data_IF_676737911032
#
_entry.id   IF_676737911032
#
_cell.length_a   1.000
_cell.length_b   1.000
_cell.length_c   1.000
_cell.angle_alpha   90.00
_cell.angle_beta   90.00
_cell.angle_gamma   90.00
#
_symmetry.space_group_name_H-M   'P 1'
#
loop_
_entity.id
_entity.type
_entity.pdbx_description
1 polymer ?
#
# COMPACT_ATOMS: atom_id res chain seq x y z
N UNK A 1 -8.05 5.37 -47.73
CA UNK A 1 -7.28 4.40 -47.46
C UNK A 1 -7.85 4.39 -45.77
N UNK A 2 -8.81 3.83 -45.53
CA UNK A 2 -9.28 3.80 -43.67
C UNK A 2 -8.78 3.11 -43.33
N UNK A 3 -7.52 3.68 -41.97
CA UNK A 3 -7.13 3.14 -40.93
C UNK A 3 -8.23 2.55 -39.87
N UNK A 4 -8.68 1.26 -39.49
CA UNK A 4 -9.33 1.20 -38.34
C UNK A 4 -8.69 0.99 -37.43
N UNK A 5 -9.11 1.45 -36.88
CA UNK A 5 -8.89 2.21 -34.67
C UNK A 5 -9.81 0.90 -34.02
N UNK A 6 -8.85 -0.17 -34.19
CA UNK A 6 -9.56 -1.64 -33.48
C UNK A 6 -8.19 -1.82 -33.05
N UNK A 7 -7.81 -2.03 -31.79
CA UNK A 7 -7.18 -2.46 -30.94
C UNK A 7 -6.70 -1.49 -29.50
N UNK A 8 -7.67 -1.27 -28.70
CA UNK A 8 -6.87 -0.62 -27.33
C UNK A 8 -8.12 -1.18 -26.51
N UNK A 9 -9.24 -0.74 -26.94
CA UNK A 9 -10.87 -1.08 -25.52
C UNK A 9 -10.81 -2.63 -25.15
N UNK A 10 -9.82 -3.23 -25.52
CA UNK A 10 -9.87 -4.98 -24.76
C UNK A 10 -9.27 -5.17 -23.75
N UNK A 11 -8.16 -4.26 -24.09
CA UNK A 11 -7.03 -4.07 -23.16
C UNK A 11 -7.05 -3.20 -21.72
N UNK A 12 -7.54 -2.25 -22.19
CA UNK A 12 -8.31 -1.48 -21.12
C UNK A 12 -9.17 -2.05 -20.06
N UNK A 13 -10.19 -2.83 -20.60
CA UNK A 13 -11.18 -3.59 -20.14
C UNK A 13 -10.96 -4.63 -18.80
N UNK A 14 -9.66 -5.07 -19.67
CA UNK A 14 -9.36 -6.75 -18.78
C UNK A 14 -8.34 -6.14 -17.44
N UNK A 15 -7.62 -4.74 -17.64
CA UNK A 15 -6.85 -3.87 -16.90
C UNK A 15 -8.12 -3.50 -15.88
N UNK A 16 -9.18 -2.96 -15.96
CA UNK A 16 -10.33 -1.98 -15.31
C UNK A 16 -10.58 -3.56 -14.21
N UNK A 17 -10.99 -4.47 -15.28
CA UNK A 17 -11.65 -5.97 -13.60
C UNK A 17 -10.52 -6.62 -13.56
N UNK A 18 -9.47 -6.56 -13.41
CA UNK A 18 -8.27 -6.48 -12.66
C UNK A 18 -8.21 -5.79 -11.46
N UNK A 19 -8.69 -4.72 -11.60
CA UNK A 19 -7.96 -3.63 -10.75
C UNK A 19 -9.49 -3.75 -10.05
N UNK A 20 -10.39 -4.26 -10.21
CA UNK A 20 -11.70 -4.17 -9.64
C UNK A 20 -11.60 -5.04 -8.65
N UNK A 21 -11.21 -6.39 -9.52
CA UNK A 21 -11.23 -7.61 -8.44
C UNK A 21 -9.99 -7.80 -7.73
N UNK A 22 -8.82 -6.63 -7.25
CA UNK A 22 -7.89 -6.55 -6.67
C UNK A 22 -8.19 -5.23 -5.87
N UNK A 23 -9.24 -4.18 -5.96
CA UNK A 23 -9.66 -3.85 -4.86
C UNK A 23 -10.98 -4.58 -3.81
N UNK A 24 -11.24 -5.19 -4.24
CA UNK A 24 -12.37 -6.31 -3.55
C UNK A 24 -11.45 -6.97 -2.51
N UNK A 25 -10.38 -8.00 -3.03
CA UNK A 25 -9.36 -8.65 -2.26
C UNK A 25 -8.40 -7.74 -1.33
N UNK A 26 -7.97 -6.26 -1.95
CA UNK A 26 -7.00 -5.33 -1.16
C UNK A 26 -8.41 -4.97 0.25
N UNK A 27 -9.57 -4.94 -0.09
CA UNK A 27 -10.95 -4.46 1.22
C UNK A 27 -11.08 -5.45 1.94
N UNK A 28 -11.02 -6.67 1.56
CA UNK A 28 -11.36 -8.04 2.19
C UNK A 28 -9.82 -8.08 3.46
N UNK A 29 -8.80 -8.32 2.54
CA UNK A 29 -7.34 -8.50 3.69
C UNK A 29 -7.41 -7.44 4.42
N UNK A 30 -7.75 -6.07 4.47
CA UNK A 30 -7.73 -4.93 4.70
C UNK A 30 -8.69 -5.16 6.39
N UNK A 31 -9.84 -5.28 5.73
CA UNK A 31 -10.34 -6.02 7.13
C UNK A 31 -10.23 -6.96 8.06
N UNK A 32 -9.53 -7.55 7.27
CA UNK A 32 -9.04 -8.96 8.19
C UNK A 32 -7.82 -8.97 9.42
N UNK A 33 -7.07 -7.28 9.16
CA UNK A 33 -5.96 -7.46 10.03
C UNK A 33 -6.70 -5.67 11.28
N UNK A 34 -6.03 -5.77 12.29
CA UNK A 34 -6.47 -5.24 13.74
C UNK A 34 -5.73 -3.47 13.35
N UNK A 35 -6.52 -2.83 13.92
CA UNK A 35 -6.36 -1.49 13.93
C UNK A 35 -5.34 -0.87 13.90
N UNK A 36 -4.73 -1.66 14.49
CA UNK A 36 -3.48 -0.67 15.22
C UNK A 36 -2.12 -1.70 14.25
N UNK A 37 -2.31 -2.35 13.05
CA UNK A 37 -2.12 -2.76 11.80
C UNK A 37 -1.87 -2.20 11.07
N UNK A 38 -3.59 -1.49 10.20
CA UNK A 38 -3.55 -0.80 9.39
C UNK A 38 -3.21 0.62 10.02
N UNK A 39 -3.21 0.98 11.13
CA UNK A 39 -2.28 2.53 11.03
C UNK A 39 -0.84 2.37 11.06
N UNK A 40 -0.18 1.03 11.30
CA UNK A 40 1.27 1.25 10.89
C UNK A 40 1.28 0.92 9.19
N UNK A 41 0.48 0.30 8.31
CA UNK A 41 0.13 0.33 6.97
C UNK A 41 0.65 1.60 6.85
N UNK A 42 -0.62 2.24 7.26
CA UNK A 42 -0.11 4.12 6.51
C UNK A 42 0.64 4.67 6.98
N UNK A 43 1.45 4.42 7.86
CA UNK A 43 3.04 5.44 8.42
C UNK A 43 3.97 4.23 6.95
N UNK A 44 3.81 2.79 7.41
CA UNK A 44 4.64 2.45 5.91
C UNK A 44 4.27 3.03 4.63
N UNK A 45 3.16 3.35 4.38
CA UNK A 45 3.03 3.52 2.92
C UNK A 45 3.31 5.11 3.36
N UNK A 46 3.30 6.09 3.73
CA UNK A 46 3.61 7.70 4.22
C UNK A 46 5.19 7.50 3.47
N UNK A 47 5.83 6.82 4.78
CA UNK A 47 7.51 6.78 4.57
C UNK A 47 7.77 6.01 2.90
N UNK A 48 7.31 5.24 2.44
CA UNK A 48 7.52 4.72 1.04
C UNK A 48 7.22 5.73 0.21
N UNK A 49 6.55 6.34 0.30
CA UNK A 49 5.73 7.55 -0.71
C UNK A 49 6.02 8.72 -0.80
N UNK A 50 6.16 9.58 0.53
CA UNK A 50 6.23 10.41 0.66
C UNK A 50 7.51 11.08 1.84
N UNK A 51 8.33 10.24 1.84
CA UNK A 51 9.83 9.91 2.42
C UNK A 51 10.25 10.66 1.63
N UNK A 52 11.77 11.89 2.25
CA UNK A 52 12.15 12.81 1.97
C UNK A 52 14.14 12.41 1.23
N UNK A 53 14.08 10.95 0.80
CA UNK A 53 15.17 10.62 0.29
C UNK A 53 15.38 10.52 -1.36
N UNK A 54 16.00 11.15 -1.96
CA UNK A 54 16.28 10.33 -3.52
C UNK A 54 16.99 9.37 -3.88
N UNK A 55 17.40 8.57 -2.77
CA UNK A 55 18.13 7.42 -3.26
C UNK A 55 17.32 6.05 -2.52
N UNK A 56 15.99 6.24 -2.64
CA UNK A 56 15.39 5.13 -1.84
C UNK A 56 14.51 4.55 -3.02
N UNK A 57 14.40 3.22 -2.63
CA UNK A 57 13.25 2.30 -3.59
C UNK A 57 12.12 2.47 -3.66
N UNK A 58 11.58 2.81 -4.32
CA UNK A 58 10.07 3.12 -4.40
C UNK A 58 9.44 1.93 -3.89
N UNK A 59 8.11 1.99 -3.49
CA UNK A 59 7.57 1.05 -2.52
C UNK A 59 8.02 0.42 -1.15
N UNK A 60 9.17 0.96 -0.42
CA UNK A 60 9.90 0.64 0.61
C UNK A 60 10.03 1.39 1.73
N UNK A 61 10.02 0.95 2.97
CA UNK A 61 9.83 1.98 4.05
C UNK A 61 11.13 1.58 5.21
N UNK A 62 12.22 2.13 5.75
CA UNK A 62 13.22 1.41 6.35
C UNK A 62 12.71 1.24 7.96
N UNK A 63 12.83 0.25 8.38
CA UNK A 63 12.38 -0.48 9.66
C UNK A 63 13.23 0.46 10.77
N UNK A 64 14.39 1.12 10.73
CA UNK A 64 14.87 1.82 11.66
C UNK A 64 14.17 3.43 12.08
N UNK A 65 13.52 3.60 10.58
CA UNK A 65 13.04 5.33 10.82
C UNK A 65 11.55 4.87 11.46
N UNK A 66 10.79 3.62 10.66
CA UNK A 66 9.55 3.30 11.62
C UNK A 66 9.81 2.98 13.05
N UNK A 67 11.10 2.87 13.61
CA UNK A 67 10.99 2.61 14.86
C UNK A 67 10.53 3.76 15.45
N UNK A 68 11.64 4.79 15.11
CA UNK A 68 11.62 6.37 15.15
C UNK A 68 10.59 7.17 15.37
N UNK A 69 9.64 6.74 13.72
CA UNK A 69 8.30 7.48 13.80
C UNK A 69 7.21 6.96 14.81
N UNK A 70 7.17 5.51 14.88
CA UNK A 70 6.30 5.24 15.84
C UNK A 70 6.09 4.97 17.30
N UNK A 71 7.82 4.80 17.09
CA UNK A 71 7.77 4.96 19.29
C UNK A 71 7.48 3.34 19.77
N UNK A 72 6.90 2.72 18.60
CA UNK A 72 6.75 1.03 19.37
C UNK A 72 8.07 0.41 19.69
N UNK A 73 7.84 -0.19 20.41
CA UNK A 73 8.62 -1.51 21.18
C UNK A 73 9.34 -2.42 19.97
N UNK A 74 9.82 -3.39 20.49
CA UNK A 74 10.43 -4.22 19.27
C UNK A 74 9.40 -5.05 19.34
N UNK A 75 8.99 -5.75 20.02
CA UNK A 75 7.77 -7.02 20.27
C UNK A 75 6.72 -6.19 19.50
N UNK A 76 6.48 -5.12 20.14
CA UNK A 76 4.65 -4.01 19.24
C UNK A 76 5.17 -4.38 17.73
N UNK A 77 6.44 -3.86 17.48
CA UNK A 77 6.28 -3.85 16.07
C UNK A 77 6.54 -4.66 15.06
N UNK A 78 7.27 -6.07 16.05
CA UNK A 78 7.69 -7.56 14.72
C UNK A 78 5.79 -8.25 14.97
N UNK A 79 5.14 -8.06 15.84
CA UNK A 79 4.00 -8.23 16.28
C UNK A 79 2.71 -7.54 15.24
N UNK A 80 3.18 -6.58 14.82
CA UNK A 80 2.22 -5.84 13.69
C UNK A 80 2.64 -6.34 12.20
N UNK A 81 4.38 -6.00 12.19
CA UNK A 81 4.58 -6.77 10.42
C UNK A 81 4.29 -8.07 10.64
N UNK A 82 4.54 -9.18 11.66
CA UNK A 82 4.02 -10.38 11.31
C UNK A 82 2.08 -10.43 10.49
N UNK A 83 1.42 -9.39 11.16
CA UNK A 83 -0.18 -9.52 11.17
C UNK A 83 -0.11 -9.22 9.71
N UNK A 84 0.59 -7.69 9.29
CA UNK A 84 0.61 -7.53 7.58
C UNK A 84 0.98 -8.44 6.92
N UNK A 85 2.33 -9.10 7.13
CA UNK A 85 2.48 -9.69 6.30
C UNK A 85 1.89 -11.24 5.74
N UNK A 86 1.28 -11.68 6.83
CA UNK A 86 0.21 -12.55 6.74
C UNK A 86 -1.05 -12.14 6.34
N UNK A 87 -1.36 -10.90 6.21
CA UNK A 87 -2.45 -10.59 5.82
C UNK A 87 -1.30 -9.99 3.48
N UNK A 88 -0.68 -10.76 3.07
CA UNK A 88 0.06 -10.17 2.16
C UNK A 88 0.15 -8.51 1.84
N UNK A 89 0.27 -7.61 2.70
CA UNK A 89 0.40 -6.12 2.41
C UNK A 89 1.56 -5.54 2.79
N UNK A 90 3.10 -6.57 3.41
CA UNK A 90 4.06 -5.89 3.03
C UNK A 90 5.25 -7.24 2.73
N UNK A 91 6.05 -7.06 2.97
CA UNK A 91 7.88 -8.30 2.89
C UNK A 91 8.52 -7.36 3.76
N UNK A 92 9.26 -8.20 4.81
CA UNK A 92 10.27 -7.86 5.36
C UNK A 92 11.35 -7.65 4.64
N UNK A 93 12.72 -7.43 4.22
CA UNK A 93 13.58 -7.90 3.73
C UNK A 93 14.92 -7.46 4.21
N UNK A 94 16.05 -8.02 3.69
CA UNK A 94 17.54 -7.59 4.88
C UNK A 94 17.76 -8.35 6.04
N UNK A 95 18.76 -8.25 6.31
CA UNK A 95 19.32 -8.80 8.02
C UNK A 95 19.08 -7.34 9.05
N UNK A 96 18.87 -7.95 9.74
CA UNK A 96 18.36 -7.49 11.31
C UNK A 96 20.31 -6.89 11.71
N UNK A 97 20.13 -5.42 12.19
CA UNK A 97 18.86 -4.39 12.17
C UNK A 97 18.63 -3.95 11.33
N UNK A 98 18.68 -3.75 9.98
CA UNK A 98 18.44 -2.64 8.70
C UNK A 98 17.88 -3.09 7.94
N UNK A 99 16.42 -4.08 8.32
CA UNK A 99 15.51 -4.20 7.41
C UNK A 99 14.87 -3.53 6.68
N UNK A 100 13.97 -3.74 5.91
CA UNK A 100 13.63 -3.26 4.85
C UNK A 100 12.23 -3.45 4.99
N UNK A 101 11.40 -2.68 4.94
CA UNK A 101 9.48 -3.11 4.48
C UNK A 101 9.30 -2.54 3.05
N UNK A 102 9.36 -3.60 2.61
CA UNK A 102 8.63 -3.50 1.12
C UNK A 102 7.27 -3.72 1.24
N UNK A 103 6.21 -2.76 0.49
CA UNK A 103 4.76 -2.88 0.08
C UNK A 103 4.30 -3.91 -1.29
N UNK A 104 4.00 -5.04 -1.30
CA UNK A 104 3.47 -5.94 -2.03
C UNK A 104 2.39 -5.44 -2.50
N UNK A 105 2.55 -5.16 -3.89
CA UNK A 105 1.59 -5.26 -5.20
C UNK A 105 0.44 -6.57 -5.16
N UNK A 106 -1.14 -6.05 -5.51
CA UNK A 106 -2.30 -6.85 -5.38
C UNK A 106 -1.53 -7.71 -6.87
N UNK A 107 -2.71 -9.12 -7.11
CA UNK A 107 -2.58 -9.79 -7.82
C UNK A 107 -1.85 -9.59 -9.12
N UNK A 108 -2.50 -8.75 -9.77
CA UNK A 108 -2.18 -8.36 -11.26
C UNK A 108 -0.89 -7.38 -11.31
N UNK A 109 -0.31 -7.29 -10.32
CA UNK A 109 0.77 -6.07 -10.08
C UNK A 109 0.46 -4.76 -10.09
N UNK A 110 -0.48 -4.48 -9.38
CA UNK A 110 -1.12 -3.13 -9.41
C UNK A 110 -0.76 -2.97 -8.12
N UNK A 111 -0.16 -1.70 -7.50
CA UNK A 111 -0.42 -1.19 -6.60
C UNK A 111 -0.99 -0.45 -5.79
N UNK A 112 -2.25 -0.80 -5.13
CA UNK A 112 -3.23 -0.28 -4.65
C UNK A 112 -3.24 1.06 -3.60
N UNK A 113 -2.32 0.47 -2.72
CA UNK A 113 -1.98 1.55 -1.55
C UNK A 113 -0.69 2.88 -2.56
N UNK A 114 -0.11 2.92 -3.40
CA UNK A 114 0.14 3.63 -3.99
C UNK A 114 -0.64 4.38 -4.74
N UNK A 115 -2.16 3.91 -5.51
CA UNK A 115 -3.03 4.68 -6.20
C UNK A 115 -3.72 5.27 -4.97
N UNK A 116 -4.02 4.77 -3.95
CA UNK A 116 -4.58 5.43 -2.75
C UNK A 116 -3.93 6.43 -2.17
N UNK A 117 -2.82 6.39 -2.34
CA UNK A 117 -1.72 7.80 -1.86
C UNK A 117 -1.72 8.94 -2.45
N UNK A 118 -1.49 8.65 -3.94
CA UNK A 118 -1.55 9.44 -4.93
C UNK A 118 -2.93 10.34 -4.90
N UNK A 119 -4.01 9.38 -4.56
CA UNK A 119 -5.55 10.24 -4.76
C UNK A 119 -6.02 10.68 -3.47
N UNK A 120 -5.20 10.32 -2.18
CA UNK A 120 -5.03 11.05 -1.10
C UNK A 120 -4.45 12.68 -1.06
N UNK A 121 -3.31 12.44 -1.81
CA UNK A 121 -2.33 13.74 -2.35
C UNK A 121 -3.65 14.90 -3.12
N UNK A 122 -4.39 14.10 -4.25
CA UNK A 122 -4.74 15.33 -5.35
C UNK A 122 -5.57 15.59 -4.49
N UNK A 123 -6.61 14.97 -4.10
CA UNK A 123 -8.00 14.97 -2.96
C UNK A 123 -7.55 15.80 -1.70
N UNK A 124 -6.05 16.23 -0.82
CA UNK A 124 -6.29 16.44 -0.01
C UNK A 124 -6.39 15.55 1.21
N UNK A 125 -6.89 14.53 1.07
CA UNK A 125 -7.67 13.32 1.84
C UNK A 125 -6.39 12.52 2.96
N UNK A 126 -6.57 13.07 3.79
CA UNK A 126 -5.99 11.39 4.77
C UNK A 126 -6.13 10.20 4.34
N UNK A 127 -4.82 9.89 4.13
CA UNK A 127 -4.81 8.14 3.92
C UNK A 127 -5.86 7.52 5.32
N UNK A 128 -5.47 7.79 6.62
CA UNK A 128 -5.98 7.00 7.96
C UNK A 128 -7.31 7.00 7.33
N UNK A 129 -7.90 8.09 6.84
CA UNK A 129 -9.82 7.61 6.58
C UNK A 129 -9.54 6.80 5.67
N UNK A 130 -9.34 6.19 4.63
CA UNK A 130 -9.09 5.50 4.12
C UNK A 130 -8.88 4.05 4.48
N UNK A 131 -7.74 3.92 4.74
CA UNK A 131 -6.73 2.49 5.34
C UNK A 131 -7.52 2.40 6.80
N UNK A 132 -7.79 3.54 7.76
CA UNK A 132 -8.21 3.32 9.35
C UNK A 132 -9.62 2.66 9.03
N UNK A 133 -10.56 3.82 8.88
CA UNK A 133 -11.49 3.88 8.69
C UNK A 133 -12.39 3.90 7.90
N UNK A 134 -12.18 2.87 6.97
CA UNK A 134 -12.30 2.70 5.54
C UNK A 134 -13.30 3.26 4.66
N UNK A 135 -13.63 4.83 4.79
CA UNK A 135 -14.12 5.65 4.17
C UNK A 135 -13.36 5.92 2.59
N UNK A 136 -13.74 4.72 2.32
CA UNK A 136 -13.59 4.76 0.38
C UNK A 136 -14.04 5.45 -0.41
N UNK A 137 -15.50 5.68 0.07
CA UNK A 137 -16.45 6.89 -0.45
C UNK A 137 -15.88 7.87 -0.71
N UNK A 138 -15.01 8.53 -0.05
CA UNK A 138 -14.26 10.16 -0.14
C UNK A 138 -13.19 10.00 -1.87
N UNK A 139 -13.01 8.63 -1.84
CA UNK A 139 -12.04 8.57 -3.53
C UNK A 139 -12.74 8.84 -4.58
N UNK A 140 -14.10 8.72 -4.70
CA UNK A 140 -15.16 9.10 -5.75
C UNK A 140 -14.78 10.21 -6.27
#
# INVERSE_FOLDING_TARGET
>A
MMKCTKSNIAGTALSEEAHANDLRDFDVRLRSVSERARKLLVHIAEMAYHGRGQDRAADVAYLPELYESTGLDVESMYALLKELQAARFIAVQDPYPFEDVKILPCASGWNALAAISSLCEAKSISMRDIIVNFRFELLQ
#
